data_IF_184291423851
#
_entry.id   IF_184291423851
#
_cell.length_a   1.000
_cell.length_b   1.000
_cell.length_c   1.000
_cell.angle_alpha   90.00
_cell.angle_beta   90.00
_cell.angle_gamma   90.00
#
_symmetry.space_group_name_H-M   'P 1'
#
loop_
_entity.id
_entity.type
_entity.pdbx_description
1 polymer ?
#
# COMPACT_ATOMS: atom_id res chain seq x y z
N UNK A 1 16.55 -19.72 -4.20
CA UNK A 1 16.82 -20.89 -3.50
C UNK A 1 16.73 -20.03 -1.87
N UNK A 2 15.38 -20.53 -1.26
CA UNK A 2 15.38 -20.56 0.18
C UNK A 2 15.57 -19.09 1.03
N UNK A 3 15.06 -18.30 1.55
CA UNK A 3 14.57 -17.52 2.48
C UNK A 3 13.06 -17.76 2.33
N UNK A 4 12.50 -18.78 3.17
CA UNK A 4 11.08 -19.18 3.75
C UNK A 4 11.07 -18.13 5.16
N UNK A 5 10.28 -17.72 4.88
CA UNK A 5 9.02 -17.51 6.03
C UNK A 5 7.17 -17.13 5.57
N UNK A 6 6.41 -17.64 5.56
CA UNK A 6 4.97 -17.68 5.42
C UNK A 6 4.67 -16.45 6.93
N UNK A 7 4.38 -15.40 6.78
CA UNK A 7 3.15 -14.66 7.42
C UNK A 7 2.08 -14.18 6.40
N UNK A 8 1.48 -14.62 5.69
CA UNK A 8 -0.01 -14.41 5.96
C UNK A 8 -0.55 -12.99 5.75
N UNK A 9 -0.04 -11.97 5.14
CA UNK A 9 -1.08 -10.51 4.58
C UNK A 9 0.10 -9.58 3.59
N UNK A 10 -0.01 -10.04 2.38
CA UNK A 10 0.36 -9.72 1.18
C UNK A 10 -0.26 -8.46 1.22
N UNK A 11 0.05 -7.84 1.55
CA UNK A 11 -0.15 -6.30 1.22
C UNK A 11 1.10 -6.13 0.17
N UNK A 12 0.52 -5.96 -1.39
CA UNK A 12 2.19 -5.21 -1.77
C UNK A 12 2.77 -4.43 -1.02
N UNK A 13 4.30 -4.72 -0.93
CA UNK A 13 5.32 -3.39 -0.84
C UNK A 13 4.63 -1.81 -1.29
N UNK A 14 3.90 -1.60 -2.00
CA UNK A 14 3.24 -0.29 -2.36
C UNK A 14 3.10 0.47 -1.23
N UNK A 15 2.62 0.30 0.27
CA UNK A 15 2.66 1.11 0.84
C UNK A 15 3.57 0.64 2.07
N UNK A 16 4.40 1.67 2.19
CA UNK A 16 5.62 1.62 3.35
C UNK A 16 4.53 1.94 4.52
N UNK A 17 4.21 0.89 5.31
CA UNK A 17 3.80 0.88 6.55
C UNK A 17 4.30 2.54 7.56
N UNK A 18 5.74 2.12 7.55
CA UNK A 18 6.36 2.83 8.62
C UNK A 18 5.87 4.71 8.29
N UNK A 19 5.96 4.75 6.95
CA UNK A 19 5.49 6.31 6.67
C UNK A 19 4.19 6.39 6.39
N UNK A 20 3.09 5.35 6.45
CA UNK A 20 1.55 5.61 5.92
C UNK A 20 1.27 6.69 7.35
N UNK A 21 0.54 7.52 7.24
CA UNK A 21 -0.06 8.05 8.25
C UNK A 21 -1.82 8.21 8.57
N UNK A 22 -1.91 7.14 7.68
CA UNK A 22 -3.45 6.95 7.47
C UNK A 22 -4.42 7.99 6.96
N UNK A 23 -4.07 8.81 5.57
CA UNK A 23 -4.81 9.69 5.26
C UNK A 23 -5.54 9.53 4.34
N UNK A 24 -6.08 7.59 3.72
CA UNK A 24 -7.42 7.03 3.27
C UNK A 24 -7.06 7.41 1.82
N UNK A 25 -6.00 8.64 1.21
CA UNK A 25 -6.50 8.92 -0.23
C UNK A 25 -6.32 7.81 -0.97
N UNK A 26 -5.24 6.59 -0.63
CA UNK A 26 -5.76 5.39 -1.37
C UNK A 26 -7.40 4.28 -1.45
N UNK A 27 -7.47 4.93 -0.36
CA UNK A 27 -8.90 4.29 -0.55
C UNK A 27 -10.05 4.83 -1.54
N UNK A 28 -10.37 6.34 -1.55
CA UNK A 28 -10.83 7.37 -2.19
C UNK A 28 -10.48 7.10 -3.94
N UNK A 29 -9.25 6.90 -3.54
CA UNK A 29 -8.76 6.66 -5.57
C UNK A 29 -8.85 5.53 -6.05
N UNK A 30 -9.32 4.73 -5.15
CA UNK A 30 -9.61 3.01 -5.42
C UNK A 30 -10.93 2.88 -6.42
N UNK A 31 -11.41 2.39 -7.56
CA UNK A 31 -12.40 2.47 -8.30
C UNK A 31 -13.16 0.86 -8.22
N UNK A 32 -12.11 0.51 -7.10
CA UNK A 32 -12.72 -1.21 -7.09
C UNK A 32 -12.79 -1.64 -6.02
N UNK A 33 -12.81 -0.56 -4.89
CA UNK A 33 -13.31 -0.71 -3.45
C UNK A 33 -12.49 -1.94 -2.72
N UNK A 34 -11.18 -2.17 -2.71
CA UNK A 34 -10.01 -3.24 -3.27
C UNK A 34 -9.60 -2.89 -1.79
N UNK A 35 -9.59 -1.76 -1.39
CA UNK A 35 -8.82 -0.83 0.36
C UNK A 35 -9.36 -1.06 1.35
N UNK A 36 -8.90 -1.28 2.34
CA UNK A 36 -9.90 -1.23 3.18
C UNK A 36 -9.42 -0.40 4.96
N UNK A 37 -9.63 0.13 5.43
CA UNK A 37 -8.46 0.78 6.46
C UNK A 37 -8.26 0.15 7.70
N UNK A 38 -7.29 -0.13 7.98
CA UNK A 38 -7.31 -1.41 9.45
C UNK A 38 -6.60 -0.37 10.43
N UNK A 39 -7.02 -0.13 11.92
CA UNK A 39 -6.46 -0.01 12.94
C UNK A 39 -5.03 -0.58 13.11
N UNK A 40 -3.55 -0.41 13.21
CA UNK A 40 -2.61 -1.11 13.74
C UNK A 40 -2.24 -0.95 14.91
N UNK A 41 -1.31 -1.84 15.40
CA UNK A 41 -0.69 -2.27 16.80
C UNK A 41 -0.72 -0.32 17.35
N UNK A 42 0.01 0.45 16.57
CA UNK A 42 0.50 1.85 17.27
C UNK A 42 -0.54 2.77 17.34
N UNK A 43 -2.00 2.51 16.60
CA UNK A 43 -2.99 2.96 16.74
C UNK A 43 -3.38 3.84 15.35
N UNK A 44 -1.88 3.72 14.55
CA UNK A 44 -2.32 4.56 13.53
C UNK A 44 -3.15 3.68 12.37
N UNK A 45 -4.42 4.05 11.64
CA UNK A 45 -4.98 3.20 10.32
C UNK A 45 -4.26 3.22 9.58
N UNK A 46 -4.21 2.35 8.71
CA UNK A 46 -3.36 1.55 7.55
C UNK A 46 -4.45 0.88 6.66
N UNK A 47 -4.54 1.33 5.26
CA UNK A 47 -5.16 0.45 4.11
C UNK A 47 -4.07 -0.83 4.18
N UNK A 48 -5.61 -1.44 4.21
CA UNK A 48 -5.39 -3.19 3.61
C UNK A 48 -6.29 -3.33 2.27
N UNK A 49 -5.17 -3.97 1.65
CA UNK A 49 -5.49 -4.16 0.14
C UNK A 49 -6.02 -5.84 0.37
N UNK A 50 -7.25 -5.86 -0.37
CA UNK A 50 -7.85 -7.17 -1.05
C UNK A 50 -7.39 -7.25 -2.30
N UNK A 51 -6.37 -8.64 -2.21
CA UNK A 51 -5.90 -9.05 -3.88
C UNK A 51 -6.86 -9.83 -4.64
N UNK A 52 -8.37 -10.12 -4.04
CA UNK A 52 -9.36 -10.54 -4.75
C UNK A 52 -9.88 -9.13 -5.78
N UNK A 53 -9.98 -8.39 -5.02
CA UNK A 53 -10.46 -7.03 -5.62
C UNK A 53 -9.30 -6.06 -6.47
N UNK A 54 -8.30 -6.25 -6.19
CA UNK A 54 -7.33 -5.14 -6.73
C UNK A 54 -6.70 -5.70 -7.99
N UNK A 55 -6.86 -5.21 -9.01
CA UNK A 55 -6.44 -5.02 -10.79
C UNK A 55 -4.81 -4.80 -11.08
N UNK A 56 -4.17 -4.20 -9.99
CA UNK A 56 -2.82 -3.29 -9.44
C UNK A 56 -2.48 -2.67 -10.52
N UNK A 57 -3.72 -1.49 -10.79
CA UNK A 57 -3.98 -0.44 -11.61
C UNK A 57 -2.83 0.60 -11.01
N UNK A 58 -2.24 0.76 -9.82
CA UNK A 58 -0.97 1.65 -9.32
C UNK A 58 -1.93 2.81 -8.75
N UNK A 59 -2.74 2.80 -9.16
CA UNK A 59 -3.84 4.61 -8.40
C UNK A 59 -3.52 4.86 -7.40
N UNK A 60 -3.74 3.86 -6.36
CA UNK A 60 -3.29 3.82 -5.27
C UNK A 60 -2.00 4.63 -4.76
N UNK A 61 -1.28 4.14 -5.76
CA UNK A 61 0.29 4.85 -5.35
C UNK A 61 0.73 5.90 -6.17
N UNK A 62 -0.03 6.08 -7.07
CA UNK A 62 0.37 7.43 -7.93
C UNK A 62 -0.48 8.63 -6.68
N UNK A 63 -1.55 8.10 -5.85
CA UNK A 63 -2.42 9.46 -5.28
C UNK A 63 -1.70 9.50 -4.07
N UNK A 64 -1.31 8.38 -3.64
CA UNK A 64 -0.03 8.73 -2.41
C UNK A 64 1.04 9.33 -2.06
N UNK A 65 1.13 11.00 -1.43
CA UNK A 65 2.22 11.86 -1.42
C UNK A 65 2.93 11.46 -0.74
N UNK A 66 3.06 10.46 -0.04
CA UNK A 66 4.21 9.87 0.62
C UNK A 66 5.02 9.11 0.22
N UNK A 67 4.46 8.55 -0.82
CA UNK A 67 5.17 7.58 -1.82
C UNK A 67 5.59 7.82 -3.07
N UNK A 68 4.95 9.04 -3.39
CA UNK A 68 5.76 10.14 -4.50
C UNK A 68 6.89 10.80 -4.33
N UNK A 69 7.52 10.84 -2.75
CA UNK A 69 8.77 11.39 -1.84
C UNK A 69 9.76 9.74 -2.47
N UNK A 70 9.83 8.83 -2.63
CA UNK A 70 9.98 7.90 -2.57
C UNK A 70 9.75 6.63 -3.72
N UNK A 71 9.34 7.23 -5.04
CA UNK A 71 9.18 6.54 -6.44
C UNK A 71 10.48 5.83 -6.25
N UNK A 72 9.97 4.06 -7.58
CA UNK A 72 11.26 3.90 -7.23
C UNK A 72 12.48 4.60 -8.11
N UNK A 73 13.58 4.60 -7.75
CA UNK A 73 15.02 4.62 -8.33
C UNK A 73 14.96 3.89 -9.35
N UNK A 74 14.68 3.94 -10.72
CA UNK A 74 14.80 3.02 -11.70
C UNK A 74 15.10 3.96 -12.97
N UNK A 75 15.92 4.82 -12.38
CA UNK A 75 16.38 5.66 -13.67
C UNK A 75 16.77 6.98 -13.16
N UNK A 76 17.76 7.67 -12.26
CA UNK A 76 18.87 8.36 -12.55
C UNK A 76 19.67 8.13 -13.60
N UNK A 77 19.61 9.24 -15.04
CA UNK A 77 20.63 9.37 -15.45
C UNK A 77 21.52 8.84 -15.91
#
# INVERSE_FOLDING_TARGET
>A
MSKTHIDELVSPDYFNRKECEGCGCCISICPYDALSMETCADGVERPRVDMTKCLRCNRCVDACEIYKCYGPTSEAI
#
